data_IF_631474883080
#
_entry.id   IF_631474883080
#
_cell.length_a   1.000
_cell.length_b   1.000
_cell.length_c   1.000
_cell.angle_alpha   90.00
_cell.angle_beta   90.00
_cell.angle_gamma   90.00
#
_symmetry.space_group_name_H-M   'P 1'
#
loop_
_entity.id
_entity.type
_entity.pdbx_description
1 polymer ?
#
# COMPACT_ATOMS: atom_id res chain seq x y z
N UNK A 1 -58.41 -7.02 33.11
CA UNK A 1 -58.30 -6.96 32.25
C UNK A 1 -56.72 -6.14 31.72
N UNK A 2 -55.78 -7.27 31.15
CA UNK A 2 -55.08 -7.01 30.93
C UNK A 2 -54.28 -6.64 30.30
N UNK A 3 -52.85 -5.98 30.44
CA UNK A 3 -52.23 -5.03 30.46
C UNK A 3 -51.00 -5.71 29.44
N UNK A 4 -50.98 -5.58 28.18
CA UNK A 4 -49.61 -6.24 27.11
C UNK A 4 -50.23 -5.86 25.80
N UNK A 5 -49.77 -5.33 24.63
CA UNK A 5 -48.21 -5.05 24.50
C UNK A 5 -47.85 -4.33 23.34
N UNK A 6 -47.78 -3.07 23.95
CA UNK A 6 -47.28 -2.10 23.54
C UNK A 6 -45.66 -2.55 23.65
N UNK A 7 -44.62 -2.21 22.64
CA UNK A 7 -43.55 -2.40 22.66
C UNK A 7 -42.82 -4.19 22.11
N UNK A 8 -43.63 -4.45 20.84
CA UNK A 8 -43.12 -5.83 20.08
C UNK A 8 -43.42 -5.56 18.63
N UNK A 9 -42.80 -4.27 18.27
CA UNK A 9 -42.56 -4.05 16.67
C UNK A 9 -42.04 -3.42 16.08
N UNK A 10 -40.97 -3.00 16.79
CA UNK A 10 -39.57 -1.94 16.27
C UNK A 10 -38.24 -2.68 16.09
N UNK A 11 -37.87 -4.10 16.09
CA UNK A 11 -36.57 -4.41 15.92
C UNK A 11 -36.34 -5.32 14.79
N UNK A 12 -36.39 -4.98 13.59
CA UNK A 12 -36.16 -5.31 12.68
C UNK A 12 -35.81 -4.49 11.44
N UNK A 13 -34.53 -3.60 11.85
CA UNK A 13 -33.78 -2.75 10.95
C UNK A 13 -32.22 -3.09 10.68
N UNK A 14 -32.33 -3.86 9.55
CA UNK A 14 -30.52 -4.02 9.09
C UNK A 14 -29.28 -4.50 9.37
N UNK A 15 -29.98 -6.20 9.27
CA UNK A 15 -28.53 -6.93 9.49
C UNK A 15 -27.96 -7.55 8.23
N UNK A 16 -27.83 -6.43 7.04
CA UNK A 16 -27.01 -6.71 5.76
C UNK A 16 -25.95 -6.92 5.94
N UNK A 17 -25.33 -8.25 5.63
CA UNK A 17 -23.80 -8.88 5.95
C UNK A 17 -23.22 -7.62 5.27
N UNK A 18 -22.32 -7.41 5.76
CA UNK A 18 -21.31 -6.59 4.69
C UNK A 18 -20.25 -7.67 3.82
N UNK A 19 -20.93 -7.36 2.86
CA UNK A 19 -20.06 -9.03 2.06
C UNK A 19 -19.14 -7.75 1.40
N UNK A 20 -17.93 -7.38 1.96
CA UNK A 20 -16.97 -7.22 1.23
C UNK A 20 -17.06 -7.05 -0.04
N UNK A 21 -17.11 -6.60 -0.97
CA UNK A 21 -16.96 -6.56 -2.53
C UNK A 21 -15.57 -6.20 -3.05
N UNK A 22 -15.66 -7.52 -2.82
CA UNK A 22 -13.85 -7.53 -3.85
C UNK A 22 -13.80 -6.66 -5.36
N UNK A 23 -13.65 -5.61 -5.28
CA UNK A 23 -13.50 -4.33 -6.63
C UNK A 23 -12.49 -5.05 -7.53
N UNK A 24 -12.97 -5.70 -8.27
CA UNK A 24 -12.03 -6.47 -8.96
C UNK A 24 -11.18 -5.09 -9.28
N UNK A 25 -9.82 -5.54 -10.03
CA UNK A 25 -8.60 -4.51 -9.67
C UNK A 25 -8.13 -4.12 -11.35
N UNK A 26 -9.41 -4.23 -11.97
CA UNK A 26 -9.15 -4.14 -13.22
C UNK A 26 -9.15 -2.35 -13.68
N UNK A 27 -8.55 -1.36 -13.32
CA UNK A 27 -8.40 -0.03 -13.78
C UNK A 27 -8.62 0.92 -12.98
N UNK A 28 -7.60 0.90 -11.65
CA UNK A 28 -7.59 2.35 -11.14
C UNK A 28 -6.67 2.27 -11.23
N UNK A 29 -6.74 3.91 -11.61
CA UNK A 29 -5.86 4.88 -12.58
C UNK A 29 -4.65 4.82 -11.68
N UNK A 30 -3.14 4.94 -11.80
CA UNK A 30 -2.29 4.89 -11.33
C UNK A 30 -1.74 6.11 -10.66
N UNK A 31 -1.89 6.76 -9.67
CA UNK A 31 -1.54 8.06 -8.87
C UNK A 31 -0.03 8.21 -8.28
N UNK A 32 0.66 8.14 -9.53
CA UNK A 32 2.15 8.47 -9.53
C UNK A 32 2.19 9.99 -8.88
N UNK A 33 3.17 10.01 -7.98
CA UNK A 33 3.88 11.19 -7.38
C UNK A 33 4.97 11.02 -8.00
N UNK A 34 5.53 10.46 -8.77
CA UNK A 34 6.71 10.08 -9.86
C UNK A 34 7.17 9.26 -10.65
N UNK A 35 7.75 9.29 -12.15
CA UNK A 35 8.22 8.09 -12.80
C UNK A 35 6.58 7.56 -13.11
N UNK A 36 7.47 6.29 -13.21
CA UNK A 36 6.23 5.41 -13.45
C UNK A 36 6.06 3.62 -12.23
N UNK A 37 6.54 4.45 -11.24
CA UNK A 37 5.90 3.54 -9.83
C UNK A 37 6.04 4.37 -8.73
N UNK A 38 6.06 4.91 -8.62
CA UNK A 38 6.36 6.37 -7.36
C UNK A 38 4.91 6.41 -6.74
N UNK A 39 4.23 5.39 -6.59
CA UNK A 39 2.70 5.81 -5.61
C UNK A 39 1.59 4.81 -5.67
N UNK A 40 0.61 4.54 -5.79
CA UNK A 40 -0.30 3.17 -6.01
C UNK A 40 -0.71 3.27 -7.50
N UNK A 41 -0.60 2.30 -7.53
CA UNK A 41 -0.49 1.62 -9.12
C UNK A 41 0.82 1.95 -9.26
N UNK A 42 0.62 1.27 -10.89
CA UNK A 42 1.69 2.00 -11.79
C UNK A 42 1.80 1.52 -13.04
N UNK A 43 2.48 1.61 -14.20
CA UNK A 43 2.78 1.79 -15.82
C UNK A 43 3.91 0.82 -16.00
N UNK A 44 3.77 -0.50 -15.63
CA UNK A 44 4.19 -1.44 -15.99
C UNK A 44 3.52 -2.11 -17.68
N UNK A 45 4.22 -2.62 -18.33
CA UNK A 45 6.02 -2.89 -18.26
C UNK A 45 6.90 -1.71 -18.37
N UNK A 46 6.40 -0.21 -18.26
CA UNK A 46 7.28 0.68 -18.90
C UNK A 46 8.51 0.74 -18.23
N UNK A 47 9.83 1.01 -18.69
CA UNK A 47 11.16 1.46 -17.19
C UNK A 47 10.93 2.05 -16.56
N UNK A 48 11.48 2.29 -15.80
CA UNK A 48 11.61 3.22 -14.78
C UNK A 48 12.58 4.05 -15.72
N UNK A 49 12.34 5.52 -14.91
CA UNK A 49 12.62 6.76 -15.62
C UNK A 49 13.63 7.36 -14.87
N UNK A 50 14.23 6.66 -13.75
CA UNK A 50 15.52 6.92 -13.10
C UNK A 50 15.66 6.20 -11.55
N UNK A 51 17.03 6.77 -10.94
CA UNK A 51 17.29 5.78 -9.92
C UNK A 51 15.89 6.06 -8.63
N UNK A 52 15.41 6.29 -8.56
CA UNK A 52 14.19 6.87 -7.48
C UNK A 52 13.38 5.99 -8.10
N UNK A 53 12.67 6.03 -9.40
CA UNK A 53 11.87 5.10 -9.57
C UNK A 53 11.72 4.12 -9.87
N UNK A 54 13.33 3.51 -10.09
CA UNK A 54 13.67 2.18 -9.99
C UNK A 54 13.76 1.52 -8.57
N UNK A 55 13.54 2.14 -7.81
CA UNK A 55 13.32 1.99 -6.58
C UNK A 55 11.59 1.51 -6.49
N UNK A 56 10.80 2.95 -6.43
CA UNK A 56 9.59 1.63 -6.49
C UNK A 56 9.28 0.66 -7.49
N UNK A 57 10.01 0.93 -8.47
CA UNK A 57 9.48 -0.11 -9.10
C UNK A 57 9.79 -1.65 -8.62
N UNK A 58 11.22 -1.75 -7.32
CA UNK A 58 11.32 -2.45 -6.70
C UNK A 58 10.90 -2.86 -5.74
N UNK A 59 10.01 -1.81 -5.02
CA UNK A 59 8.90 -1.89 -4.03
C UNK A 59 7.49 -2.58 -4.71
N UNK A 60 7.38 -2.32 -5.95
CA UNK A 60 5.93 -2.98 -6.36
C UNK A 60 6.20 -4.53 -6.22
N UNK A 61 6.96 -4.53 -6.90
CA UNK A 61 7.63 -6.34 -7.09
C UNK A 61 7.49 -7.06 -6.00
N UNK A 62 8.22 -6.53 -4.59
CA UNK A 62 8.13 -7.04 -3.10
C UNK A 62 6.34 -6.68 -2.83
N UNK A 63 5.59 -6.03 -3.66
CA UNK A 63 4.08 -6.28 -2.34
C UNK A 63 3.23 -7.04 -3.58
N UNK A 64 2.38 -8.21 -3.02
CA UNK A 64 1.68 -9.33 -3.37
C UNK A 64 0.35 -8.34 -4.13
N UNK A 65 0.32 -8.79 -5.36
CA UNK A 65 -0.90 -7.98 -5.83
C UNK A 65 -1.88 -7.59 -5.10
N UNK A 66 -2.78 -6.67 -5.24
CA UNK A 66 -3.68 -5.99 -4.57
C UNK A 66 -3.42 -6.07 -2.89
N UNK A 67 -2.56 -6.47 -1.94
CA UNK A 67 -2.34 -6.50 -0.69
C UNK A 67 -1.42 -4.96 -0.55
N UNK A 68 -1.10 -4.89 1.24
CA UNK A 68 -0.52 -4.56 1.34
C UNK A 68 1.54 -5.15 1.13
N UNK A 69 2.33 -4.04 1.20
CA UNK A 69 3.66 -4.57 1.28
C UNK A 69 4.25 -5.22 2.67
N UNK A 70 4.84 -5.71 2.58
CA UNK A 70 5.42 -6.09 4.18
C UNK A 70 6.27 -5.08 4.32
N UNK A 71 6.83 -5.13 6.27
CA UNK A 71 7.76 -3.81 6.58
C UNK A 71 8.57 -4.22 6.20
N UNK A 72 9.42 -5.66 5.56
CA UNK A 72 10.82 -5.39 4.75
C UNK A 72 10.60 -4.34 3.75
N UNK A 73 9.91 -4.87 2.72
CA UNK A 73 9.62 -3.99 1.74
C UNK A 73 9.82 -2.70 1.76
N UNK A 74 8.89 -1.99 2.61
CA UNK A 74 8.68 -0.94 3.19
C UNK A 74 10.44 0.16 3.56
N UNK A 75 10.79 -1.08 4.35
CA UNK A 75 12.37 -0.90 4.98
C UNK A 75 13.32 -0.49 3.45
N UNK A 76 13.13 -1.80 2.67
CA UNK A 76 13.64 -1.35 1.44
C UNK A 76 13.88 -0.45 0.63
N UNK A 77 12.60 0.00 0.35
CA UNK A 77 12.44 1.10 0.08
C UNK A 77 12.80 2.30 0.32
N UNK A 78 12.78 2.72 2.13
CA UNK A 78 13.22 4.05 2.30
C UNK A 78 15.05 3.74 2.62
N UNK A 79 15.49 2.78 2.54
CA UNK A 79 16.75 2.71 2.53
C UNK A 79 17.64 3.11 1.07
N UNK A 80 16.42 2.31 -0.22
CA UNK A 80 17.01 2.81 -1.23
C UNK A 80 16.76 4.18 -1.77
N UNK A 81 15.84 5.02 -1.40
CA UNK A 81 14.99 6.00 -1.76
C UNK A 81 15.97 7.30 -0.84
N UNK A 82 17.09 6.83 0.60
CA UNK A 82 17.80 7.71 0.93
C UNK A 82 18.98 7.83 0.61
N UNK A 83 19.43 6.62 -0.02
CA UNK A 83 20.73 6.63 -0.72
C UNK A 83 20.55 7.60 -1.69
N UNK A 84 19.41 7.68 -2.90
CA UNK A 84 19.12 8.71 -3.70
C UNK A 84 19.38 10.25 -3.18
N UNK A 85 18.19 10.54 -2.13
CA UNK A 85 18.33 11.88 -1.40
C UNK A 85 19.90 12.02 -1.20
N UNK A 86 20.63 11.04 -0.84
CA UNK A 86 22.32 11.91 -0.38
C UNK A 86 22.73 11.88 -1.07
N UNK A 87 22.65 11.29 -2.63
CA UNK A 87 23.52 11.18 -3.79
C UNK A 87 23.76 12.71 -4.66
N UNK A 88 25.25 12.94 -4.41
CA UNK A 88 25.48 14.66 -4.88
C UNK A 88 25.49 15.08 -6.29
N UNK A 89 25.24 13.43 -7.07
CA UNK A 89 24.95 13.37 -8.44
C UNK A 89 24.04 13.66 -8.61
N UNK A 90 23.02 13.35 -8.09
CA UNK A 90 21.20 13.26 -8.55
C UNK A 90 21.06 14.91 -8.61
N UNK A 91 19.83 15.77 -9.67
CA UNK A 91 19.04 16.73 -9.58
C UNK A 91 19.10 16.93 -8.25
N UNK A 92 19.06 17.93 -7.75
CA UNK A 92 18.27 18.73 -6.23
C UNK A 92 16.72 18.28 -6.09
N UNK A 93 16.56 18.33 -6.89
CA UNK A 93 14.09 18.42 -6.76
C UNK A 93 14.07 16.93 -7.02
N UNK A 94 14.97 15.93 -7.75
CA UNK A 94 15.04 14.36 -7.36
C UNK A 94 15.77 13.76 -5.90
N UNK A 95 16.20 14.80 -5.57
CA UNK A 95 17.07 14.42 -4.36
C UNK A 95 15.90 14.88 -2.91
N UNK A 96 15.18 15.69 -3.49
CA UNK A 96 14.23 15.95 -2.21
C UNK A 96 12.87 15.18 -2.07
N UNK A 97 12.48 14.95 -3.36
CA UNK A 97 11.62 14.01 -3.67
C UNK A 97 11.68 12.98 -3.24
N UNK A 98 12.89 11.73 -3.18
CA UNK A 98 13.81 10.70 -2.51
C UNK A 98 13.22 10.77 -1.06
N UNK A 99 13.75 12.51 -0.49
CA UNK A 99 13.83 11.90 0.56
C UNK A 99 11.91 12.48 1.42
N UNK A 100 11.36 12.65 0.38
CA UNK A 100 9.61 12.34 0.87
C UNK A 100 9.27 11.40 0.77
N UNK A 101 9.94 10.18 -0.48
CA UNK A 101 9.30 8.96 -0.44
C UNK A 101 9.96 7.91 0.57
N UNK A 102 11.03 8.58 0.94
CA UNK A 102 11.88 7.41 2.10
C UNK A 102 11.57 7.50 3.08
N UNK A 103 10.70 8.86 3.42
CA UNK A 103 9.85 9.63 4.73
C UNK A 103 8.34 8.71 4.71
N UNK A 104 7.73 8.69 3.52
CA UNK A 104 6.51 7.78 3.55
C UNK A 104 6.61 6.45 3.50
N UNK A 105 7.70 5.86 2.97
CA UNK A 105 8.32 4.60 2.75
C UNK A 105 8.41 4.26 4.84
N UNK A 106 8.66 5.18 5.69
CA UNK A 106 9.25 4.29 6.90
C UNK A 106 7.87 4.52 7.24
N UNK A 107 6.87 4.84 6.93
CA UNK A 107 5.55 5.59 7.36
C UNK A 107 4.47 4.46 6.96
N UNK A 108 4.53 3.92 5.82
CA UNK A 108 3.49 3.09 5.08
C UNK A 108 2.90 2.14 6.04
N UNK A 109 1.78 1.84 6.09
CA UNK A 109 1.35 0.83 6.67
C UNK A 109 1.30 -0.62 5.97
N UNK A 110 2.18 -1.82 6.79
CA UNK A 110 2.62 -2.85 6.05
C UNK A 110 1.20 -4.09 6.69
N UNK A 111 1.69 -4.84 5.77
CA UNK A 111 0.83 -6.44 5.99
C UNK A 111 1.26 -6.65 7.48
N UNK A 112 0.32 -7.18 8.28
CA UNK A 112 0.70 -7.98 9.39
C UNK A 112 1.81 -9.06 9.23
N UNK A 113 3.16 -9.59 10.34
CA UNK A 113 3.91 -10.66 9.66
C UNK A 113 2.80 -11.82 9.38
N UNK A 114 3.22 -12.59 8.38
CA UNK A 114 3.02 -14.04 8.39
C UNK A 114 3.11 -14.36 9.58
N UNK A 115 2.08 -15.86 10.58
CA UNK A 115 2.81 -16.72 11.30
C UNK A 115 3.91 -17.44 10.85
N UNK A 116 5.08 -17.65 11.52
CA UNK A 116 6.42 -18.25 11.01
C UNK A 116 5.69 -19.87 11.04
N UNK A 117 5.25 -20.64 10.01
CA UNK A 117 4.51 -22.20 10.17
C UNK A 117 5.42 -22.78 10.80
N UNK A 118 5.69 -23.18 12.16
CA UNK A 118 6.61 -24.14 13.13
C UNK A 118 6.78 -25.67 11.69
N UNK A 119 7.84 -25.31 11.16
CA UNK A 119 9.12 -26.35 10.80
C UNK A 119 8.82 -27.49 11.30
N UNK A 120 7.78 -28.55 11.19
CA UNK A 120 7.39 -29.85 11.97
C UNK A 120 9.01 -30.63 11.52
N UNK A 121 9.40 -30.93 12.58
CA UNK A 121 10.70 -31.97 12.26
C UNK A 121 9.96 -33.68 11.86
#
# INVERSE_FOLDING_TARGET
MTRLPLVLGLLATFAAPALAREVPDAGRPALLLHGNYCGPGNRAPAAPTDALDAACARHDVCTPDGGLPSKACNMRLQADAERVASDRDQPEDLRMMAGLVASGAALMPSAPAAPVAAVGE
#
